data_IF_912562825528
#
_entry.id   IF_912562825528
#
_cell.length_a   1.000
_cell.length_b   1.000
_cell.length_c   1.000
_cell.angle_alpha   90.00
_cell.angle_beta   90.00
_cell.angle_gamma   90.00
#
_symmetry.space_group_name_H-M   'P 1'
#
loop_
_entity.id
_entity.type
_entity.pdbx_description
1 polymer ?
#
# COMPACT_ATOMS: atom_id res chain seq x y z
N UNK A 1 -44.15 -14.42 56.09
CA UNK A 1 -42.85 -15.09 57.61
C UNK A 1 -42.27 -16.11 57.23
N UNK A 2 -41.09 -16.02 57.01
CA UNK A 2 -39.59 -15.69 57.71
C UNK A 2 -39.65 -17.39 58.56
N UNK A 3 -38.44 -17.96 58.54
CA UNK A 3 -37.08 -17.40 58.31
C UNK A 3 -36.46 -18.63 58.65
N UNK A 4 -34.70 -19.05 58.02
CA UNK A 4 -34.23 -20.10 59.05
C UNK A 4 -33.00 -20.45 57.68
N UNK A 5 -32.42 -19.00 57.85
CA UNK A 5 -30.20 -19.54 57.38
C UNK A 5 -29.55 -20.59 58.11
N UNK A 6 -29.11 -21.35 56.77
CA UNK A 6 -27.93 -21.80 57.01
C UNK A 6 -26.87 -21.51 55.93
N UNK A 7 -25.68 -21.19 57.08
CA UNK A 7 -24.41 -20.59 56.19
C UNK A 7 -23.33 -21.91 55.78
N UNK A 8 -22.82 -21.70 54.63
CA UNK A 8 -21.69 -22.62 54.57
C UNK A 8 -20.69 -22.20 53.92
N UNK A 9 -19.28 -21.70 54.70
CA UNK A 9 -18.04 -21.19 54.29
C UNK A 9 -17.61 -22.12 53.27
N UNK A 10 -17.37 -21.74 52.22
CA UNK A 10 -16.23 -22.40 51.19
C UNK A 10 -14.94 -21.26 50.92
N UNK A 11 -13.42 -21.41 51.40
CA UNK A 11 -12.40 -20.96 51.16
C UNK A 11 -11.55 -20.87 49.92
N UNK A 12 -11.80 -19.74 50.26
CA UNK A 12 -10.77 -19.38 48.99
C UNK A 12 -9.45 -19.93 48.22
N UNK A 13 -9.61 -20.63 46.82
CA UNK A 13 -8.12 -20.78 46.14
C UNK A 13 -8.07 -19.51 44.97
N UNK A 14 -7.04 -18.77 45.31
CA UNK A 14 -6.73 -17.69 44.44
C UNK A 14 -5.72 -18.73 43.98
N UNK A 15 -5.71 -18.80 42.26
CA UNK A 15 -4.91 -19.32 41.55
C UNK A 15 -4.20 -18.22 41.11
N UNK A 16 -3.01 -18.42 41.48
CA UNK A 16 -1.81 -17.61 41.11
C UNK A 16 -1.72 -17.65 40.02
N UNK A 17 -1.44 -16.85 38.57
CA UNK A 17 -1.00 -17.26 37.25
C UNK A 17 0.49 -16.75 37.33
N UNK A 18 1.46 -17.39 36.71
CA UNK A 18 2.27 -17.43 36.28
C UNK A 18 3.02 -16.10 35.85
N UNK A 19 3.54 -15.25 36.77
CA UNK A 19 4.31 -14.11 36.29
C UNK A 19 5.21 -14.36 34.45
N UNK A 20 3.91 -12.82 33.85
CA UNK A 20 4.61 -12.62 32.44
C UNK A 20 5.97 -11.91 32.75
N UNK A 21 6.98 -12.49 32.16
CA UNK A 21 8.40 -11.96 32.37
C UNK A 21 8.82 -10.98 31.44
N UNK A 22 7.77 -10.25 30.81
CA UNK A 22 8.66 -9.65 29.41
C UNK A 22 8.26 -7.92 29.78
N UNK A 23 9.71 -7.26 29.25
CA UNK A 23 9.86 -5.87 29.64
C UNK A 23 8.46 -5.40 29.17
N UNK A 24 7.57 -4.31 29.68
CA UNK A 24 6.43 -3.50 28.74
C UNK A 24 7.34 -2.41 27.95
N UNK A 25 7.25 -2.37 27.06
CA UNK A 25 7.81 -1.35 26.10
C UNK A 25 7.05 0.07 26.56
N UNK A 26 7.97 0.71 27.09
CA UNK A 26 7.87 2.36 27.22
C UNK A 26 6.66 3.04 26.47
N UNK A 27 5.99 3.85 27.34
CA UNK A 27 5.05 4.79 26.44
C UNK A 27 5.63 5.97 25.79
N UNK A 28 6.03 5.52 24.64
CA UNK A 28 6.76 7.08 23.55
C UNK A 28 5.93 7.94 23.72
N UNK A 29 6.37 9.10 23.56
CA UNK A 29 5.42 10.57 23.64
C UNK A 29 4.53 10.39 22.09
N UNK A 30 3.71 11.15 22.02
CA UNK A 30 3.40 11.87 20.98
C UNK A 30 4.18 13.08 20.47
N UNK A 31 4.68 12.76 19.24
CA UNK A 31 4.75 14.02 18.02
C UNK A 31 4.87 13.71 16.86
N UNK A 32 4.15 14.87 15.88
CA UNK A 32 4.81 15.31 14.47
C UNK A 32 4.71 14.15 13.79
N UNK A 33 3.48 14.82 12.71
CA UNK A 33 3.28 14.25 11.47
C UNK A 33 4.30 14.35 10.83
N UNK A 34 5.17 13.42 9.99
CA UNK A 34 5.69 13.40 8.70
C UNK A 34 5.14 13.55 7.38
N UNK A 35 4.61 14.62 6.81
CA UNK A 35 3.87 14.71 5.75
C UNK A 35 4.77 14.01 4.44
N UNK A 36 4.17 12.76 3.70
CA UNK A 36 4.70 12.35 2.91
C UNK A 36 4.41 13.42 1.88
N UNK A 37 5.65 13.78 1.08
CA UNK A 37 5.76 14.99 0.12
C UNK A 37 5.79 14.00 -1.38
N UNK A 38 4.51 13.56 -1.48
CA UNK A 38 3.81 13.40 -3.06
C UNK A 38 4.36 14.32 -4.38
N UNK A 39 5.05 14.83 -4.60
CA UNK A 39 5.18 16.09 -4.57
C UNK A 39 5.94 15.78 -6.36
N UNK A 40 6.69 15.13 -6.10
CA UNK A 40 7.93 15.21 -7.26
C UNK A 40 7.06 14.14 -8.52
N UNK A 41 6.32 13.18 -8.24
CA UNK A 41 5.88 11.98 -9.41
C UNK A 41 4.59 12.52 -10.29
N UNK A 42 4.00 13.22 -9.47
CA UNK A 42 2.51 13.60 -10.14
C UNK A 42 2.63 14.75 -10.71
N UNK A 43 4.26 15.94 -10.24
CA UNK A 43 3.75 17.03 -10.85
C UNK A 43 5.04 16.78 -11.93
N UNK A 44 5.70 15.72 -12.19
CA UNK A 44 6.44 15.72 -13.37
C UNK A 44 5.85 15.04 -14.95
N UNK A 45 4.59 14.18 -14.34
CA UNK A 45 3.51 13.75 -15.56
C UNK A 45 2.73 14.64 -15.86
N UNK A 46 2.13 15.49 -15.08
CA UNK A 46 1.24 16.44 -15.72
C UNK A 46 1.68 17.69 -16.77
N UNK A 47 3.06 17.88 -15.89
CA UNK A 47 3.71 19.16 -17.07
C UNK A 47 4.54 18.16 -18.49
N UNK A 48 4.75 17.64 -18.54
CA UNK A 48 5.40 16.48 -19.68
C UNK A 48 3.59 16.00 -20.60
N UNK A 49 2.81 16.20 -20.32
CA UNK A 49 1.32 16.17 -21.25
C UNK A 49 1.07 17.15 -21.69
N UNK A 50 1.13 18.33 -21.01
CA UNK A 50 0.37 19.85 -21.05
C UNK A 50 1.25 20.83 -21.76
N UNK A 51 2.44 20.83 -22.02
CA UNK A 51 3.20 21.50 -22.83
C UNK A 51 3.37 21.07 -24.15
N UNK A 52 3.81 19.64 -24.26
CA UNK A 52 3.93 19.58 -26.10
C UNK A 52 2.60 19.57 -26.68
N UNK A 53 0.93 19.12 -25.88
CA UNK A 53 0.04 19.40 -26.62
C UNK A 53 -0.02 20.77 -26.83
N UNK A 54 -0.24 22.13 -25.89
CA UNK A 54 -0.48 23.49 -26.16
C UNK A 54 0.42 23.60 -27.34
N UNK A 55 1.97 23.09 -27.44
CA UNK A 55 2.48 23.77 -28.53
C UNK A 55 2.24 23.04 -30.40
N UNK A 56 1.70 21.80 -29.97
CA UNK A 56 1.48 21.47 -31.27
C UNK A 56 -0.35 22.35 -32.25
N UNK A 57 -1.16 22.12 -30.62
CA UNK A 57 -2.23 22.99 -31.12
C UNK A 57 -1.51 24.94 -31.63
N UNK A 58 -1.19 25.33 -30.92
CA UNK A 58 -0.57 26.54 -30.94
C UNK A 58 0.04 26.82 -32.75
N UNK A 59 0.70 25.74 -32.93
CA UNK A 59 1.38 25.50 -34.62
C UNK A 59 0.52 24.87 -35.71
N UNK A 60 -0.25 24.32 -35.21
CA UNK A 60 -1.87 23.85 -35.50
C UNK A 60 -2.48 24.65 -36.14
N UNK A 61 -2.79 25.89 -35.30
CA UNK A 61 -3.73 26.91 -35.42
C UNK A 61 -2.72 27.68 -36.14
N UNK A 62 -1.36 28.32 -36.03
CA UNK A 62 -0.91 29.09 -36.60
C UNK A 62 -1.02 28.39 -38.50
N UNK A 63 -0.28 27.53 -38.60
CA UNK A 63 -0.51 27.36 -39.82
C UNK A 63 -1.61 27.21 -40.49
N UNK A 64 -3.12 26.98 -39.71
CA UNK A 64 -4.66 27.15 -40.73
C UNK A 64 -4.63 28.29 -40.67
N UNK A 65 -4.10 29.52 -39.86
CA UNK A 65 -3.95 31.16 -39.66
C UNK A 65 -3.62 31.20 -41.49
N UNK A 66 -2.29 30.66 -41.21
CA UNK A 66 -1.66 31.42 -42.67
C UNK A 66 -2.06 30.71 -44.03
N UNK A 67 -2.72 29.62 -44.02
CA UNK A 67 -3.35 28.73 -45.30
C UNK A 67 -4.43 29.46 -45.32
N UNK A 68 -5.25 30.30 -44.74
CA UNK A 68 -6.38 30.77 -45.17
C UNK A 68 -6.53 32.25 -45.26
N UNK A 69 -5.28 33.01 -44.61
CA UNK A 69 -5.51 34.69 -45.45
C UNK A 69 -4.56 34.86 -46.00
N UNK A 70 -3.47 34.08 -46.70
CA UNK A 70 -2.78 34.13 -47.81
C UNK A 70 -1.87 34.90 -47.38
N UNK A 71 -0.35 34.78 -47.84
CA UNK A 71 1.27 35.41 -47.38
C UNK A 71 0.73 36.96 -47.96
N UNK A 72 0.05 37.85 -47.80
CA UNK A 72 -0.03 38.88 -48.87
C UNK A 72 -0.12 39.74 -47.46
N UNK A 73 -1.16 39.39 -46.22
CA UNK A 73 -1.80 40.44 -44.76
C UNK A 73 -1.34 39.66 -43.54
N UNK A 74 -0.70 38.54 -43.41
CA UNK A 74 0.24 38.10 -42.16
C UNK A 74 1.40 38.35 -41.97
N UNK A 75 1.98 40.07 -42.09
CA UNK A 75 3.34 40.31 -42.30
C UNK A 75 3.32 41.04 -41.03
N UNK A 76 3.03 40.36 -39.89
CA UNK A 76 2.71 40.48 -38.69
C UNK A 76 3.90 39.33 -37.83
N UNK A 77 3.85 38.10 -37.98
CA UNK A 77 4.57 37.12 -37.47
C UNK A 77 6.31 37.87 -37.51
N UNK A 78 6.85 38.46 -37.08
CA UNK A 78 8.61 38.65 -37.62
C UNK A 78 9.28 37.44 -37.66
N UNK A 79 10.02 37.20 -38.02
CA UNK A 79 11.20 35.80 -37.89
C UNK A 79 11.74 35.76 -36.61
N UNK A 80 11.80 37.17 -36.22
CA UNK A 80 12.62 37.21 -34.84
C UNK A 80 11.07 36.29 -33.71
N UNK A 81 10.01 36.87 -33.75
CA UNK A 81 8.78 36.31 -33.30
C UNK A 81 9.28 35.08 -32.87
N UNK A 82 9.46 34.47 -33.83
CA UNK A 82 9.33 32.64 -34.35
C UNK A 82 10.36 32.24 -33.74
N UNK A 83 11.60 33.00 -33.50
CA UNK A 83 13.05 32.40 -33.27
C UNK A 83 12.92 32.53 -31.69
N UNK A 84 12.14 33.35 -31.00
CA UNK A 84 11.70 33.56 -29.71
C UNK A 84 11.16 32.30 -28.78
N UNK A 85 10.02 32.45 -29.72
CA UNK A 85 9.28 31.43 -29.51
C UNK A 85 10.02 29.90 -29.43
N UNK A 86 10.59 29.56 -30.27
CA UNK A 86 11.79 28.39 -30.43
C UNK A 86 12.23 28.38 -29.24
N UNK A 87 13.24 29.00 -29.06
CA UNK A 87 14.65 29.48 -27.91
C UNK A 87 12.99 28.99 -26.82
N UNK A 88 12.71 29.92 -26.34
CA UNK A 88 12.25 29.72 -25.53
C UNK A 88 11.07 28.35 -24.95
N UNK A 89 10.86 27.38 -26.03
CA UNK A 89 10.63 26.06 -25.43
C UNK A 89 12.02 25.15 -25.32
N UNK A 90 12.67 25.64 -26.15
CA UNK A 90 14.25 24.55 -26.20
C UNK A 90 14.47 25.07 -24.46
N UNK A 91 14.69 26.07 -24.12
CA UNK A 91 14.65 26.34 -22.29
C UNK A 91 13.79 25.91 -21.41
N UNK A 92 12.53 25.88 -21.73
CA UNK A 92 11.63 24.87 -20.83
C UNK A 92 11.54 23.82 -20.51
N UNK A 93 12.06 23.46 -21.75
CA UNK A 93 11.88 21.51 -22.01
C UNK A 93 13.57 21.31 -21.04
N UNK A 94 14.89 21.86 -21.67
CA UNK A 94 15.85 21.51 -20.69
C UNK A 94 15.99 22.01 -19.58
N UNK A 95 14.72 22.96 -18.87
CA UNK A 95 14.85 22.75 -17.61
C UNK A 95 13.80 22.28 -16.60
N UNK A 96 13.15 21.66 -17.44
CA UNK A 96 11.84 20.46 -17.12
C UNK A 96 12.99 18.77 -17.01
N UNK A 97 13.81 18.63 -18.12
CA UNK A 97 14.76 17.57 -18.41
C UNK A 97 15.82 17.75 -17.20
N UNK A 98 16.63 19.02 -16.55
CA UNK A 98 17.36 19.35 -15.56
C UNK A 98 16.62 18.44 -14.65
N UNK A 99 15.43 19.17 -13.90
CA UNK A 99 14.77 18.59 -12.66
C UNK A 99 14.69 17.59 -12.51
N UNK A 100 14.46 17.03 -13.84
CA UNK A 100 14.17 15.27 -13.95
C UNK A 100 15.17 14.59 -13.41
N UNK A 101 15.90 14.77 -14.16
CA UNK A 101 17.75 14.43 -14.04
C UNK A 101 18.68 14.57 -12.68
N UNK A 102 18.32 15.77 -11.76
CA UNK A 102 18.77 16.04 -10.65
C UNK A 102 17.68 15.72 -9.58
N UNK A 103 16.46 14.90 -9.92
CA UNK A 103 16.06 14.06 -9.26
C UNK A 103 16.29 12.82 -8.44
N UNK A 104 17.45 12.78 -8.07
CA UNK A 104 17.52 11.34 -7.20
C UNK A 104 17.05 10.07 -7.09
N UNK A 105 16.52 8.93 -8.03
CA UNK A 105 16.08 7.93 -7.48
C UNK A 105 16.47 7.28 -6.10
N UNK A 106 17.69 7.66 -5.66
CA UNK A 106 18.47 7.26 -4.30
C UNK A 106 18.16 7.55 -3.49
N UNK A 107 17.62 8.88 -2.95
CA UNK A 107 17.36 9.46 -1.88
C UNK A 107 16.25 9.15 -0.68
N UNK A 108 15.99 7.46 -0.86
CA UNK A 108 14.94 7.28 0.28
C UNK A 108 15.96 5.91 0.68
N UNK A 109 17.26 7.04 1.69
CA UNK A 109 17.54 6.07 2.49
C UNK A 109 18.06 8.01 3.03
N UNK A 110 17.09 8.01 4.49
CA UNK A 110 17.30 8.99 5.01
C UNK A 110 18.45 8.34 5.89
N UNK A 111 19.93 8.37 5.81
CA UNK A 111 20.60 8.10 7.03
C UNK A 111 20.75 9.28 7.58
N UNK A 112 19.86 9.67 8.69
CA UNK A 112 19.83 10.68 9.99
C UNK A 112 21.44 9.95 10.54
N UNK A 113 22.50 11.17 9.98
CA UNK A 113 23.15 11.00 10.96
C UNK A 113 23.16 11.66 12.45
N UNK A 114 22.51 10.90 13.48
CA UNK A 114 22.01 11.36 14.80
C UNK A 114 23.17 10.90 14.99
N UNK A 115 24.33 11.40 15.56
CA UNK A 115 25.30 10.41 16.71
C UNK A 115 24.40 10.09 17.92
N UNK A 116 22.91 9.66 18.19
CA UNK A 116 22.38 9.19 19.06
C UNK A 116 20.78 8.45 18.03
N UNK A 117 20.77 8.87 16.65
CA UNK A 117 20.13 7.85 16.55
C UNK A 117 19.97 6.55 16.48
N UNK A 118 19.20 5.93 17.47
CA UNK A 118 19.06 4.36 17.18
C UNK A 118 19.44 3.75 15.56
N UNK A 119 20.24 2.51 15.76
CA UNK A 119 20.96 1.78 15.22
C UNK A 119 19.84 1.25 13.85
N UNK A 120 19.75 1.79 12.65
CA UNK A 120 18.55 1.25 11.95
C UNK A 120 18.49 0.33 12.11
N UNK A 121 17.28 -0.62 12.64
CA UNK A 121 17.68 -1.83 12.57
C UNK A 121 17.28 -2.62 11.49
N UNK A 122 17.92 -3.21 11.03
CA UNK A 122 17.47 -4.23 9.50
C UNK A 122 16.16 -5.02 9.80
N UNK A 123 15.19 -4.80 8.99
CA UNK A 123 13.90 -5.22 9.27
C UNK A 123 14.38 -6.68 8.24
N UNK A 124 13.86 -8.16 9.04
CA UNK A 124 14.17 -9.36 8.56
C UNK A 124 13.01 -9.47 8.55
N UNK A 125 11.91 -9.66 7.08
CA UNK A 125 10.98 -10.35 6.55
C UNK A 125 10.90 -12.09 6.09
N UNK A 126 9.89 -12.81 6.77
CA UNK A 126 9.41 -13.76 6.22
C UNK A 126 8.66 -13.96 5.29
N UNK A 127 8.84 -14.02 4.50
CA UNK A 127 7.07 -14.30 3.06
C UNK A 127 6.61 -15.78 3.37
N UNK A 128 5.21 -15.78 3.70
CA UNK A 128 3.95 -16.86 3.94
C UNK A 128 4.43 -17.47 2.40
N UNK A 129 4.61 -18.84 2.70
CA UNK A 129 4.25 -19.39 1.54
C UNK A 129 2.37 -20.34 1.36
N UNK A 130 1.80 -19.24 0.73
CA UNK A 130 0.03 -19.22 0.43
C UNK A 130 0.22 -20.02 -0.66
N UNK A 131 -1.15 -20.97 -0.88
CA UNK A 131 -1.36 -21.06 -2.08
C UNK A 131 -1.96 -20.06 -3.38
N UNK A 132 -1.56 -20.63 -4.23
CA UNK A 132 -1.97 -19.57 -5.67
C UNK A 132 -3.11 -18.89 -5.85
N UNK A 133 -3.90 -19.78 -5.48
CA UNK A 133 -5.44 -19.17 -5.35
C UNK A 133 -5.90 -17.97 -4.46
N UNK A 134 -4.75 -17.38 -3.55
CA UNK A 134 -4.76 -16.43 -2.32
C UNK A 134 -4.03 -14.82 -3.12
N UNK A 135 -3.17 -15.33 -4.04
CA UNK A 135 -2.34 -14.53 -5.16
C UNK A 135 -2.23 -14.74 -6.76
N UNK A 136 -0.63 -15.58 -7.22
CA UNK A 136 -0.84 -15.58 -8.12
C UNK A 136 -2.18 -16.02 -9.47
N UNK A 137 -2.26 -17.14 -8.70
CA UNK A 137 -3.26 -18.24 -9.05
C UNK A 137 -4.90 -17.74 -9.31
N UNK A 138 -4.89 -16.65 -8.89
CA UNK A 138 -6.27 -15.97 -8.92
C UNK A 138 -6.83 -15.49 -10.86
N UNK A 139 -7.98 -16.84 -10.71
CA UNK A 139 -8.09 -16.28 -12.27
C UNK A 139 -8.91 -15.36 -13.21
N UNK A 140 -8.44 -15.09 -14.14
CA UNK A 140 -8.39 -13.82 -14.83
C UNK A 140 -6.79 -12.80 -14.81
N UNK A 141 -6.01 -13.17 -13.94
CA UNK A 141 -4.96 -12.47 -13.21
C UNK A 141 -5.40 -11.26 -12.34
N UNK A 142 -4.09 -10.57 -12.36
CA UNK A 142 -4.24 -8.91 -11.66
C UNK A 142 -3.78 -8.23 -12.77
N UNK A 143 -4.69 -7.29 -12.88
CA UNK A 143 -3.67 -5.85 -13.93
C UNK A 143 -2.25 -5.66 -13.25
N UNK A 144 -1.34 -6.07 -13.79
CA UNK A 144 0.18 -5.17 -13.21
C UNK A 144 0.31 -3.94 -13.63
N UNK A 145 -0.64 -3.16 -14.01
CA UNK A 145 -0.35 -1.51 -14.71
C UNK A 145 -1.88 -1.27 -14.11
N UNK A 146 -2.55 -1.66 -13.05
CA UNK A 146 -3.22 -1.15 -12.40
C UNK A 146 -3.14 -0.08 -11.42
N UNK A 147 -3.37 0.50 -11.43
CA UNK A 147 -3.57 1.84 -9.64
C UNK A 147 -3.27 0.95 -8.58
N UNK A 148 -3.92 -0.26 -8.43
CA UNK A 148 -3.82 -1.44 -7.17
C UNK A 148 -3.09 -2.39 -7.44
N UNK A 149 -2.22 -2.45 -8.39
CA UNK A 149 -1.07 -3.42 -7.89
C UNK A 149 -0.18 -3.49 -7.23
N UNK A 150 0.09 -2.49 -6.08
CA UNK A 150 1.02 -2.57 -4.94
C UNK A 150 1.05 -3.80 -4.46
N UNK A 151 -0.49 -4.52 -3.90
CA UNK A 151 0.30 -5.95 -3.61
C UNK A 151 0.96 -7.22 -4.18
N UNK A 152 0.63 -6.72 -5.73
CA UNK A 152 1.64 -7.73 -6.38
C UNK A 152 2.89 -7.55 -6.41
N UNK A 153 3.41 -5.95 -6.50
CA UNK A 153 4.54 -5.42 -6.37
C UNK A 153 5.27 -5.37 -5.25
N UNK A 154 4.61 -5.26 -4.16
CA UNK A 154 5.43 -5.74 -2.84
C UNK A 154 5.49 -6.98 -2.51
N UNK A 155 4.75 -7.69 -2.96
CA UNK A 155 4.87 -9.38 -2.66
C UNK A 155 5.81 -9.60 -4.00
N UNK A 156 6.28 -9.52 -5.01
CA UNK A 156 7.38 -9.86 -5.98
C UNK A 156 8.78 -9.24 -5.08
N UNK A 157 8.68 -8.04 -5.02
CA UNK A 157 9.96 -7.28 -4.29
C UNK A 157 10.56 -8.16 -3.19
N UNK A 158 9.28 -8.36 -2.12
CA UNK A 158 10.12 -9.14 -1.03
C UNK A 158 10.30 -10.67 -1.37
N UNK A 159 9.34 -11.08 -1.79
CA UNK A 159 9.73 -12.61 -2.47
C UNK A 159 11.54 -12.36 -2.79
N UNK A 160 11.78 -11.59 -4.18
CA UNK A 160 12.81 -11.55 -5.19
C UNK A 160 13.79 -10.43 -5.08
N UNK A 161 13.68 -9.84 -4.44
CA UNK A 161 14.67 -8.15 -4.50
C UNK A 161 15.08 -7.72 -3.15
N UNK A 162 14.10 -8.02 -2.20
CA UNK A 162 14.65 -7.71 -0.69
C UNK A 162 15.66 -8.23 -0.14
N UNK A 163 16.61 -7.85 0.36
CA UNK A 163 17.85 -8.24 0.49
C UNK A 163 17.73 -9.24 1.79
N UNK A 164 16.86 -8.71 2.83
CA UNK A 164 17.13 -9.22 4.11
C UNK A 164 15.44 -9.94 4.76
N UNK A 165 15.21 -10.80 3.22
CA UNK A 165 14.14 -11.98 3.08
C UNK A 165 14.97 -13.16 4.08
N UNK A 166 14.37 -13.39 4.99
CA UNK A 166 14.36 -14.65 5.84
C UNK A 166 13.56 -15.86 5.25
N UNK A 167 14.27 -17.15 4.96
CA UNK A 167 13.42 -18.37 5.01
C UNK A 167 13.29 -18.80 6.52
N UNK A 168 13.78 -18.75 7.40
CA UNK A 168 13.70 -18.70 8.59
C UNK A 168 13.00 -18.00 9.41
N UNK A 169 11.53 -18.42 10.24
CA UNK A 169 10.60 -17.81 10.70
C UNK A 169 11.44 -17.44 12.13
N UNK A 170 12.21 -17.72 12.71
CA UNK A 170 12.71 -17.25 13.66
C UNK A 170 13.37 -16.76 13.87
N UNK A 171 13.96 -15.91 12.91
CA UNK A 171 14.65 -14.83 12.49
C UNK A 171 14.04 -13.49 12.12
N UNK A 172 12.60 -13.76 11.76
CA UNK A 172 11.78 -12.70 10.98
C UNK A 172 11.50 -11.79 12.07
N UNK A 173 11.30 -10.27 11.97
CA UNK A 173 10.85 -9.31 12.48
C UNK A 173 9.57 -8.67 12.36
N UNK A 174 9.34 -9.65 10.58
CA UNK A 174 7.94 -8.80 10.04
C UNK A 174 7.52 -10.29 9.47
N UNK A 175 6.60 -10.82 9.61
CA UNK A 175 6.01 -11.49 8.81
C UNK A 175 4.92 -11.15 7.74
N UNK A 176 4.80 -11.36 6.60
CA UNK A 176 4.12 -10.45 5.18
C UNK A 176 3.63 -11.94 4.78
N UNK A 177 1.93 -11.35 4.79
CA UNK A 177 0.67 -12.61 3.58
C UNK A 177 0.79 -12.15 2.62
N UNK A 178 0.89 -12.82 1.38
CA UNK A 178 0.74 -12.14 0.38
C UNK A 178 -0.45 -12.43 -0.36
N UNK A 179 -1.43 -11.59 0.03
CA UNK A 179 -3.19 -12.14 -0.03
C UNK A 179 -3.28 -10.93 -1.08
N UNK A 180 -3.93 -11.24 -2.66
CA UNK A 180 -4.19 -10.18 -3.48
C UNK A 180 -5.64 -9.89 -3.62
N UNK A 181 -5.95 -9.63 -2.50
CA UNK A 181 -7.25 -9.21 -1.72
C UNK A 181 -8.13 -8.34 -2.73
N UNK A 182 -7.12 -7.19 -3.39
CA UNK A 182 -8.03 -6.01 -4.22
C UNK A 182 -7.76 -6.62 -5.64
N UNK A 183 -7.45 -7.31 -6.02
CA UNK A 183 -6.95 -8.63 -7.38
C UNK A 183 -8.32 -9.11 -7.59
N UNK A 184 -8.79 -9.74 -6.27
CA UNK A 184 -9.72 -10.68 -6.08
C UNK A 184 -10.87 -9.73 -6.50
N UNK A 185 -11.43 -8.98 -5.60
CA UNK A 185 -12.39 -7.91 -5.71
C UNK A 185 -12.59 -7.63 -7.14
N UNK A 186 -11.64 -6.98 -7.85
CA UNK A 186 -11.46 -6.54 -9.13
C UNK A 186 -12.02 -7.14 -10.27
N UNK A 187 -11.80 -8.78 -10.07
CA UNK A 187 -12.05 -10.04 -10.77
C UNK A 187 -13.45 -10.31 -9.97
N UNK A 188 -14.16 -9.87 -9.26
CA UNK A 188 -15.44 -10.14 -9.17
C UNK A 188 -16.39 -9.12 -9.46
N UNK A 189 -15.71 -8.03 -9.52
CA UNK A 189 -16.45 -6.84 -10.58
C UNK A 189 -16.78 -6.91 -11.77
N UNK A 190 -15.65 -7.61 -12.30
CA UNK A 190 -15.76 -7.96 -14.11
C UNK A 190 -16.37 -9.01 -14.06
N UNK A 191 -16.57 -10.64 -13.10
CA UNK A 191 -16.91 -11.62 -13.45
C UNK A 191 -18.84 -11.56 -13.24
N UNK A 192 -18.82 -11.02 -11.83
CA UNK A 192 -20.48 -11.14 -11.60
C UNK A 192 -21.25 -9.90 -11.99
N UNK A 193 -20.47 -8.53 -12.50
CA UNK A 193 -21.22 -7.68 -13.47
C UNK A 193 -22.29 -6.50 -12.29
N UNK A 194 -20.82 -6.55 -10.89
CA UNK A 194 -21.28 -5.84 -9.44
C UNK A 194 -22.21 -6.78 -8.37
N UNK A 195 -22.53 -7.53 -9.12
CA UNK A 195 -23.41 -8.83 -7.81
C UNK A 195 -22.90 -8.87 -6.79
N UNK A 196 -21.46 -8.97 -6.78
CA UNK A 196 -20.69 -9.55 -5.24
C UNK A 196 -20.79 -8.26 -4.36
N UNK A 197 -20.83 -8.99 -3.00
CA UNK A 197 -20.42 -7.83 -1.93
C UNK A 197 -18.67 -8.04 -0.94
N UNK A 198 -19.00 -6.54 -0.81
CA UNK A 198 -17.49 -6.66 0.12
C UNK A 198 -17.29 -8.17 1.25
N UNK A 199 -18.26 -8.55 1.69
CA UNK A 199 -18.31 -9.83 2.33
C UNK A 199 -17.26 -11.37 1.91
N UNK A 200 -17.98 -11.09 0.48
CA UNK A 200 -17.05 -12.33 -0.45
C UNK A 200 -15.51 -12.06 -0.44
N UNK A 201 -15.02 -11.04 -0.43
CA UNK A 201 -13.47 -10.26 -0.44
C UNK A 201 -13.26 -10.78 1.08
N UNK A 202 -14.01 -10.60 1.88
CA UNK A 202 -13.31 -10.86 3.15
C UNK A 202 -13.44 -12.28 3.60
N UNK A 203 -14.47 -12.95 3.19
CA UNK A 203 -14.34 -14.34 3.31
C UNK A 203 -13.11 -15.05 3.10
N UNK A 204 -12.49 -14.37 1.57
CA UNK A 204 -11.16 -14.65 0.85
C UNK A 204 -10.06 -14.54 1.65
N UNK A 205 -10.37 -13.39 2.03
CA UNK A 205 -9.28 -12.92 3.46
C UNK A 205 -9.24 -14.00 4.45
N UNK A 206 -10.37 -14.10 5.62
CA UNK A 206 -10.36 -15.36 6.25
C UNK A 206 -10.37 -16.19 5.89
N UNK A 207 -10.66 -16.76 4.90
CA UNK A 207 -9.80 -18.68 4.80
C UNK A 207 -7.85 -18.23 4.09
N UNK A 208 -7.54 -17.32 3.58
CA UNK A 208 -6.41 -17.17 3.55
C UNK A 208 -5.20 -17.01 5.20
N UNK A 209 -6.04 -16.46 6.21
CA UNK A 209 -5.69 -16.04 7.16
C UNK A 209 -5.75 -17.45 8.38
N UNK A 210 -7.31 -18.04 8.22
CA UNK A 210 -7.24 -19.18 8.76
C UNK A 210 -6.47 -20.49 8.67
N UNK A 211 -6.20 -20.37 7.22
CA UNK A 211 -5.07 -21.24 6.87
C UNK A 211 -3.57 -21.25 7.09
N UNK A 212 -3.12 -19.83 7.22
CA UNK A 212 -1.90 -19.33 8.16
C UNK A 212 -1.78 -20.03 9.30
N UNK A 213 -3.04 -19.66 10.26
CA UNK A 213 -2.98 -20.06 11.22
C UNK A 213 -2.90 -21.50 11.65
N UNK A 214 -3.95 -22.50 10.79
CA UNK A 214 -3.88 -23.86 10.62
C UNK A 214 -2.32 -24.62 10.60
N UNK A 215 -1.18 -23.71 9.68
CA UNK A 215 -0.23 -24.12 9.40
C UNK A 215 0.91 -23.69 9.59
N UNK A 216 0.75 -22.66 10.35
CA UNK A 216 2.32 -21.61 11.10
C UNK A 216 2.04 -21.57 12.54
N UNK A 217 2.60 -21.83 13.26
CA UNK A 217 2.22 -21.78 14.87
C UNK A 217 2.67 -20.31 15.01
N UNK A 218 3.91 -19.39 14.53
CA UNK A 218 4.12 -17.83 14.95
C UNK A 218 3.08 -17.07 14.82
N UNK A 219 2.04 -17.12 13.71
CA UNK A 219 1.25 -16.29 13.33
C UNK A 219 0.64 -16.62 15.15
N UNK A 220 -0.13 -17.72 15.33
CA UNK A 220 -0.90 -17.57 16.66
C UNK A 220 0.07 -16.96 17.77
N UNK A 221 1.39 -17.00 18.00
CA UNK A 221 2.03 -16.90 18.98
C UNK A 221 2.28 -15.33 18.83
N UNK A 222 1.85 -14.40 18.06
CA UNK A 222 1.94 -13.22 18.26
C UNK A 222 0.28 -12.38 17.93
N UNK A 223 -0.19 -13.21 18.06
CA UNK A 223 -2.00 -13.35 17.24
C UNK A 223 -2.01 -12.36 16.16
N UNK A 224 -1.35 -12.51 15.33
CA UNK A 224 -0.94 -11.34 14.02
C UNK A 224 -0.35 -10.26 14.32
N UNK A 225 0.12 -9.79 15.24
CA UNK A 225 0.72 -8.02 15.61
C UNK A 225 1.94 -8.29 15.04
N UNK A 226 3.36 -9.03 14.14
CA UNK A 226 3.93 -8.85 13.83
C UNK A 226 3.55 -9.25 12.30
N UNK A 227 2.50 -9.36 11.75
CA UNK A 227 2.09 -9.80 10.49
C UNK A 227 1.65 -8.65 10.08
N UNK A 228 1.66 -8.55 8.14
CA UNK A 228 1.45 -7.67 7.41
C UNK A 228 0.58 -8.12 6.44
N UNK A 229 -0.76 -7.50 6.11
CA UNK A 229 -1.26 -7.33 5.02
C UNK A 229 -1.35 -6.13 4.29
N UNK A 230 -1.09 -6.22 2.96
CA UNK A 230 -1.51 -4.90 1.92
C UNK A 230 -2.79 -4.94 1.15
N UNK A 231 -3.58 -4.12 1.55
CA UNK A 231 -4.90 -3.61 1.12
C UNK A 231 -4.74 -2.27 -0.18
N UNK A 232 -4.50 -2.46 -1.49
CA UNK A 232 -4.12 -1.73 -2.43
C UNK A 232 -5.51 -0.70 -2.78
N UNK A 233 -6.55 -0.73 -2.65
CA UNK A 233 -7.41 -0.27 -2.95
C UNK A 233 -8.52 0.34 -1.29
N UNK A 234 -9.21 1.41 -0.97
CA UNK A 234 -9.80 1.67 -0.34
C UNK A 234 -10.82 1.08 1.13
N UNK A 235 -11.44 0.00 0.41
CA UNK A 235 -11.65 -1.05 1.15
C UNK A 235 -11.45 -1.64 2.22
N UNK A 236 -10.01 -1.93 2.33
CA UNK A 236 -9.11 -2.06 2.95
C UNK A 236 -9.69 -2.18 4.79
N UNK A 237 -10.27 -0.69 5.23
CA UNK A 237 -10.89 -0.65 6.15
C UNK A 237 -12.57 -1.31 6.64
N UNK A 238 -13.13 -1.41 5.25
CA UNK A 238 -13.98 -2.19 5.31
C UNK A 238 -13.67 -3.64 5.89
N UNK A 239 -12.84 -4.34 5.61
CA UNK A 239 -12.58 -5.48 6.24
C UNK A 239 -12.39 -5.57 7.52
N UNK A 240 -12.57 -4.13 8.21
CA UNK A 240 -12.15 -4.12 10.02
C UNK A 240 -14.16 -4.45 10.51
N UNK A 241 -14.75 -3.80 9.51
CA UNK A 241 -15.84 -4.29 10.07
C UNK A 241 -16.76 -5.24 9.32
N UNK A 242 -16.45 -6.46 9.70
CA UNK A 242 -17.19 -7.31 9.25
C UNK A 242 -18.04 -7.64 10.14
N UNK A 243 -19.18 -8.57 9.43
CA UNK A 243 -20.35 -8.44 10.49
C UNK A 243 -20.28 -9.50 11.41
N UNK A 244 -20.96 -9.12 12.59
CA UNK A 244 -20.84 -10.10 13.75
C UNK A 244 -21.07 -11.40 13.73
N UNK A 245 -21.82 -11.63 12.27
CA UNK A 245 -22.38 -13.32 12.28
C UNK A 245 -21.23 -14.06 11.68
N UNK A 246 -20.23 -12.84 10.67
CA UNK A 246 -18.48 -13.83 10.17
C UNK A 246 -17.90 -13.73 11.78
N UNK A 247 -18.00 -12.77 12.46
CA UNK A 247 -17.05 -13.21 13.73
C UNK A 247 -17.31 -14.52 14.83
N UNK A 248 -18.54 -14.40 15.13
CA UNK A 248 -19.09 -15.94 15.99
C UNK A 248 -19.02 -17.01 15.12
N UNK A 249 -18.80 -17.29 13.50
CA UNK A 249 -18.33 -18.51 13.30
C UNK A 249 -16.93 -18.92 12.75
N UNK A 250 -15.91 -17.73 13.24
CA UNK A 250 -14.44 -17.86 12.92
C UNK A 250 -13.61 -17.09 14.12
N UNK A 251 -12.71 -18.38 14.78
CA UNK A 251 -11.61 -17.72 15.95
C UNK A 251 -10.59 -17.20 14.86
N UNK A 252 -10.44 -17.47 14.29
CA UNK A 252 -9.51 -16.75 12.57
C UNK A 252 -9.94 -15.17 12.33
N UNK A 253 -11.02 -14.55 12.98
CA UNK A 253 -11.69 -12.77 12.73
C UNK A 253 -10.69 -11.89 13.56
N UNK A 254 -10.51 -12.60 14.97
CA UNK A 254 -9.90 -11.78 16.29
C UNK A 254 -8.72 -11.50 15.59
N UNK A 255 -8.02 -12.74 14.88
CA UNK A 255 -6.23 -12.57 14.35
C UNK A 255 -6.24 -11.46 13.01
N UNK A 256 -7.60 -11.84 12.57
CA UNK A 256 -7.87 -10.50 11.39
C UNK A 256 -7.83 -8.86 12.20
N UNK A 257 -8.70 -8.89 12.71
CA UNK A 257 -8.58 -7.88 13.50
C UNK A 257 -7.53 -7.30 14.30
N UNK A 258 -6.28 -7.99 14.68
CA UNK A 258 -5.07 -7.45 15.17
C UNK A 258 -4.09 -7.30 14.06
N UNK A 259 -4.45 -7.60 13.05
CA UNK A 259 -3.71 -7.25 11.27
C UNK A 259 -4.03 -6.38 10.82
N UNK A 260 -5.30 -5.17 11.24
CA UNK A 260 -5.51 -4.30 10.42
C UNK A 260 -5.57 -3.25 11.41
#
# INVERSE_FOLDING_TARGET
>A
SGSGSGSGSGSGYMRSSPADSRPRPAETPSDTSGGFDFGCELFGFQVMLMVPTAWVLALAIYVKLKLRFGSGKLRIFSPVLTLVIIITSIAATAAIAQAWFRCPLTSFVHTNDDPNASKTQILKVYVYNLPAEFNIGIPGGCDPFSMFSAEQHIHRYLTHKYPHKTLNPSEADLFFLPIYSTCYRMRLLHTQKKRFSEEDVAKFVLKAVSRVQSLYPWFNSSQGRDHAIVFSHDYGICLTYLPRTLQTQNPSLTALQNLL
#
